data_IF_119829139837
#
_entry.id   IF_119829139837
#
_cell.length_a   1.000
_cell.length_b   1.000
_cell.length_c   1.000
_cell.angle_alpha   90.00
_cell.angle_beta   90.00
_cell.angle_gamma   90.00
#
_symmetry.space_group_name_H-M   'P 1'
#
loop_
_entity.id
_entity.type
_entity.pdbx_description
1 polymer ?
#
# COMPACT_ATOMS: atom_id res chain seq x y z
N UNK A 1 -21.04 -11.94 -2.98
CA UNK A 1 -20.91 -12.16 -2.23
C UNK A 1 -19.13 -11.75 -2.02
N UNK A 2 -18.67 -10.28 -2.12
CA UNK A 2 -17.81 -9.62 -1.64
C UNK A 2 -17.30 -10.32 -0.60
N UNK A 3 -16.04 -10.90 -0.43
CA UNK A 3 -15.76 -11.64 0.88
C UNK A 3 -15.09 -9.91 1.24
N UNK A 4 -15.76 -9.23 2.49
CA UNK A 4 -14.90 -7.97 3.03
C UNK A 4 -13.86 -8.92 3.77
N UNK A 5 -12.39 -9.06 3.48
CA UNK A 5 -11.76 -9.27 4.09
C UNK A 5 -10.84 -7.88 4.72
N UNK A 6 -10.51 -8.36 6.33
CA UNK A 6 -10.19 -7.28 7.30
C UNK A 6 -8.68 -6.69 6.60
N UNK A 7 -8.17 -7.72 6.21
CA UNK A 7 -6.58 -7.43 5.95
C UNK A 7 -6.74 -7.87 4.32
N UNK A 8 -6.23 -6.78 3.70
CA UNK A 8 -5.77 -7.25 2.18
C UNK A 8 -4.16 -7.24 1.99
N UNK A 9 -3.72 -8.33 1.52
CA UNK A 9 -2.34 -8.67 1.06
C UNK A 9 -2.06 -8.84 -0.29
N UNK A 10 -0.47 -8.16 -0.59
CA UNK A 10 -0.27 -7.87 -2.14
C UNK A 10 1.43 -7.43 -2.07
N UNK A 11 1.35 -6.67 -3.36
CA UNK A 11 3.23 -6.34 -3.35
C UNK A 11 3.11 -5.08 -3.59
N UNK A 12 4.32 -4.47 -3.64
CA UNK A 12 4.68 -3.24 -4.15
C UNK A 12 5.16 -3.46 -5.60
N UNK A 13 3.90 -2.77 -6.71
CA UNK A 13 4.35 -3.05 -7.80
C UNK A 13 3.92 -4.00 -8.71
N UNK A 14 3.49 -4.39 -9.77
CA UNK A 14 3.71 -5.96 -10.28
C UNK A 14 4.47 -6.29 -12.04
N UNK A 15 5.14 -5.06 -12.16
CA UNK A 15 6.09 -5.08 -13.50
C UNK A 15 7.24 -5.51 -13.27
N UNK A 16 7.76 -6.22 -12.37
CA UNK A 16 8.63 -6.40 -11.89
C UNK A 16 9.72 -7.51 -12.86
N UNK A 17 10.86 -7.33 -13.76
CA UNK A 17 11.11 -8.19 -14.44
C UNK A 17 11.98 -9.27 -13.81
N UNK A 18 12.37 -9.60 -12.86
CA UNK A 18 12.78 -10.95 -12.29
C UNK A 18 11.34 -11.90 -12.18
N UNK A 19 10.14 -11.12 -12.23
CA UNK A 19 9.13 -12.17 -11.63
C UNK A 19 8.78 -12.82 -13.27
N UNK A 20 9.38 -12.56 -14.33
CA UNK A 20 9.38 -12.81 -15.93
C UNK A 20 9.32 -14.47 -15.27
N UNK A 21 10.62 -15.37 -14.53
CA UNK A 21 10.99 -16.53 -14.18
C UNK A 21 10.36 -16.74 -13.08
N UNK A 22 9.78 -16.21 -12.40
CA UNK A 22 9.16 -16.93 -11.20
C UNK A 22 7.89 -17.00 -11.26
N UNK A 23 6.73 -15.91 -11.51
CA UNK A 23 5.88 -15.30 -11.48
C UNK A 23 4.93 -15.45 -12.60
N UNK A 24 5.30 -14.71 -13.91
CA UNK A 24 5.21 -14.80 -15.26
C UNK A 24 4.95 -15.97 -16.05
N UNK A 25 4.01 -16.09 -16.71
CA UNK A 25 4.37 -17.19 -17.36
C UNK A 25 5.60 -16.31 -18.92
N UNK A 26 6.13 -17.46 -19.35
CA UNK A 26 7.52 -17.33 -19.92
C UNK A 26 6.94 -15.92 -21.08
N UNK A 27 5.78 -16.31 -22.03
CA UNK A 27 5.39 -15.79 -23.19
C UNK A 27 4.27 -14.34 -22.80
N UNK A 28 4.10 -14.06 -21.18
CA UNK A 28 3.02 -12.93 -20.86
C UNK A 28 3.74 -11.87 -21.92
N UNK A 29 2.33 -11.39 -22.57
CA UNK A 29 3.13 -9.45 -22.91
C UNK A 29 3.02 -8.68 -21.52
N UNK A 30 3.91 -7.76 -21.41
CA UNK A 30 3.95 -6.69 -20.17
C UNK A 30 2.23 -6.22 -20.07
N UNK A 31 1.92 -5.91 -20.89
CA UNK A 31 0.55 -5.20 -21.02
C UNK A 31 -0.48 -6.14 -20.31
N UNK A 32 -0.23 -7.52 -19.90
CA UNK A 32 -1.26 -8.21 -19.41
C UNK A 32 -0.39 -8.23 -17.75
N UNK A 33 0.63 -8.06 -17.37
CA UNK A 33 1.31 -8.42 -16.42
C UNK A 33 -0.10 -7.82 -15.14
N UNK A 34 -0.25 -6.71 -14.84
CA UNK A 34 -1.97 -6.19 -14.18
C UNK A 34 -2.74 -7.40 -14.17
N UNK A 35 -3.26 -7.88 -15.52
CA UNK A 35 -4.64 -8.39 -15.31
C UNK A 35 -3.94 -10.22 -14.73
N UNK A 36 -2.65 -10.27 -14.87
CA UNK A 36 -2.35 -11.94 -14.21
C UNK A 36 -2.19 -11.60 -12.60
N UNK A 37 -1.41 -10.63 -12.51
CA UNK A 37 -1.38 -10.12 -10.72
C UNK A 37 -2.50 -9.89 -10.09
N UNK A 38 -3.85 -9.29 -11.03
CA UNK A 38 -5.02 -9.02 -10.24
C UNK A 38 -6.38 -10.11 -10.07
N UNK A 39 -5.69 -11.57 -10.77
CA UNK A 39 -5.98 -12.25 -10.75
C UNK A 39 -5.46 -13.39 -9.27
N UNK A 40 -4.39 -13.43 -8.95
CA UNK A 40 -4.02 -13.71 -7.85
C UNK A 40 -3.96 -13.06 -5.95
N UNK A 41 -3.78 -11.49 -6.49
CA UNK A 41 -3.76 -10.98 -5.37
C UNK A 41 -4.78 -9.99 -5.30
N UNK A 42 -5.45 -9.27 -4.47
CA UNK A 42 -6.81 -8.51 -4.30
C UNK A 42 -6.38 -7.26 -4.44
N UNK A 43 -4.36 -6.67 -3.97
CA UNK A 43 -4.52 -5.26 -3.41
C UNK A 43 -2.93 -5.09 -4.24
N UNK A 44 -2.86 -3.90 -4.88
CA UNK A 44 -1.26 -3.76 -5.24
C UNK A 44 -0.87 -2.43 -4.70
N UNK A 45 0.35 -1.65 -4.26
CA UNK A 45 1.04 -0.29 -3.88
C UNK A 45 1.41 -0.10 -5.31
N UNK A 46 0.88 1.03 -6.06
CA UNK A 46 1.14 1.71 -7.11
C UNK A 46 2.45 2.40 -6.91
N UNK A 47 3.49 2.36 -7.02
CA UNK A 47 4.33 3.87 -6.75
C UNK A 47 4.73 4.24 -7.94
N UNK A 48 6.00 5.44 -8.36
CA UNK A 48 5.95 5.95 -9.18
C UNK A 48 6.82 5.26 -10.07
N UNK A 49 6.86 4.04 -9.85
CA UNK A 49 7.77 3.24 -10.68
C UNK A 49 6.98 2.70 -11.97
N UNK A 50 5.54 2.51 -11.59
CA UNK A 50 4.50 1.87 -12.21
C UNK A 50 3.78 3.09 -13.20
N UNK A 51 3.77 4.23 -12.67
CA UNK A 51 3.74 5.35 -13.48
C UNK A 51 4.74 5.94 -15.05
N UNK A 52 5.96 5.60 -14.58
CA UNK A 52 6.95 5.65 -15.51
C UNK A 52 6.92 4.43 -16.28
N UNK A 53 6.47 3.31 -16.08
CA UNK A 53 6.16 2.63 -17.27
C UNK A 53 5.45 3.46 -18.88
N UNK A 54 5.78 2.62 -20.38
CA UNK A 54 5.53 2.91 -21.60
C UNK A 54 4.09 2.51 -21.57
N UNK A 55 3.07 3.97 -21.78
CA UNK A 55 1.47 3.60 -21.71
C UNK A 55 1.13 3.49 -20.12
N UNK A 56 1.63 3.86 -18.97
CA UNK A 56 1.07 3.78 -17.83
C UNK A 56 -0.36 4.90 -18.06
N UNK A 57 -1.26 4.39 -17.77
CA UNK A 57 -2.59 5.34 -17.47
C UNK A 57 -3.81 4.55 -16.56
N UNK A 58 -4.54 5.50 -16.12
CA UNK A 58 -5.14 5.11 -14.62
C UNK A 58 -6.60 4.33 -15.32
N UNK A 59 -7.05 4.74 -16.52
CA UNK A 59 -8.02 3.81 -16.82
C UNK A 59 -7.84 2.69 -17.69
N UNK A 60 -6.30 2.58 -18.46
CA UNK A 60 -6.40 0.96 -18.58
C UNK A 60 -6.43 -0.03 -17.70
N UNK A 61 -5.58 0.56 -16.30
CA UNK A 61 -5.41 -0.29 -15.33
C UNK A 61 -6.51 -0.71 -14.74
N UNK A 62 -7.51 0.11 -14.73
CA UNK A 62 -9.35 -0.02 -14.28
C UNK A 62 -9.57 -1.46 -15.27
N UNK A 63 -9.44 -1.06 -16.54
CA UNK A 63 -10.08 -2.02 -17.73
C UNK A 63 -9.45 -3.21 -17.44
N UNK A 64 -8.18 -3.50 -17.38
CA UNK A 64 -7.32 -4.71 -17.61
C UNK A 64 -7.33 -5.12 -16.03
N UNK A 65 -8.13 -4.66 -15.13
CA UNK A 65 -8.15 -5.65 -13.53
C UNK A 65 -9.63 -5.59 -13.20
N UNK A 66 -9.94 -6.50 -12.71
CA UNK A 66 -11.61 -6.88 -11.76
C UNK A 66 -12.05 -5.69 -10.91
N UNK A 67 -13.21 -5.78 -10.97
CA UNK A 67 -14.00 -4.65 -10.46
C UNK A 67 -13.35 -4.97 -8.54
N UNK A 68 -13.16 -6.53 -8.53
CA UNK A 68 -12.97 -6.26 -7.11
C UNK A 68 -11.84 -5.86 -6.61
N UNK A 69 -10.64 -5.84 -7.90
CA UNK A 69 -9.24 -5.38 -7.36
C UNK A 69 -9.34 -4.11 -6.64
N UNK A 70 -8.29 -3.52 -6.00
CA UNK A 70 -7.60 -2.62 -5.01
C UNK A 70 -6.42 -2.28 -5.30
N UNK A 71 -6.66 -0.81 -5.83
CA UNK A 71 -5.03 0.24 -5.55
C UNK A 71 -5.20 0.95 -4.04
N UNK A 72 -3.88 1.15 -3.77
CA UNK A 72 -3.30 1.61 -2.67
C UNK A 72 -1.95 2.57 -3.70
N UNK A 73 -2.46 3.90 -3.50
CA UNK A 73 -1.34 5.09 -3.93
C UNK A 73 -0.56 5.61 -3.38
N UNK A 74 1.19 5.36 -3.67
CA UNK A 74 1.86 5.59 -3.15
C UNK A 74 2.09 7.20 -3.69
N UNK A 75 1.81 8.20 -2.48
CA UNK A 75 2.25 9.64 -3.02
C UNK A 75 3.98 10.18 -2.63
N UNK A 76 4.58 10.68 -3.10
CA UNK A 76 6.12 11.13 -2.43
C UNK A 76 5.56 12.54 -2.45
N UNK A 77 5.31 13.50 -1.95
CA UNK A 77 5.28 14.85 -2.05
C UNK A 77 6.07 15.20 -0.60
N UNK A 78 7.09 16.68 -1.06
CA UNK A 78 7.32 17.70 0.00
C UNK A 78 6.31 19.07 -0.31
N UNK A 79 5.35 18.99 -1.67
CA UNK A 79 4.52 20.18 -1.53
C UNK A 79 3.48 19.75 -2.04
N UNK A 80 2.26 20.94 -2.17
CA UNK A 80 1.06 21.03 -2.03
C UNK A 80 0.85 20.12 -3.42
N UNK A 81 1.51 21.11 -4.36
CA UNK A 81 1.37 20.92 -5.96
C UNK A 81 1.96 19.62 -6.64
N UNK A 82 2.86 18.79 -6.18
CA UNK A 82 3.00 17.29 -6.32
C UNK A 82 1.87 16.73 -5.85
N UNK A 83 1.51 17.17 -4.81
CA UNK A 83 0.36 16.03 -4.59
C UNK A 83 -0.78 16.16 -5.59
N UNK A 84 -1.33 17.54 -6.15
CA UNK A 84 -2.19 17.54 -6.99
C UNK A 84 -1.91 17.21 -7.93
N UNK A 85 -0.51 17.10 -8.73
CA UNK A 85 -0.55 16.74 -9.83
C UNK A 85 -0.04 15.32 -9.99
N UNK A 86 0.09 14.21 -8.87
CA UNK A 86 -0.36 13.15 -9.03
C UNK A 86 -1.67 12.38 -8.68
N UNK A 87 -2.18 13.01 -7.60
CA UNK A 87 -3.99 12.90 -7.88
C UNK A 87 -4.80 12.76 -8.69
N UNK A 88 -4.64 14.30 -9.47
CA UNK A 88 -5.08 14.13 -10.89
C UNK A 88 -4.71 12.53 -12.24
N UNK A 89 -3.02 12.56 -12.07
CA UNK A 89 -2.64 11.50 -12.98
C UNK A 89 -3.70 10.40 -12.38
N UNK A 90 -4.37 10.25 -10.89
CA UNK A 90 -4.37 9.28 -10.43
C UNK A 90 -6.49 8.76 -10.66
N UNK A 91 -6.75 9.84 -10.77
CA UNK A 91 -8.16 10.37 -10.94
C UNK A 91 -9.27 9.16 -11.39
N UNK A 92 -8.64 8.71 -12.44
CA UNK A 92 -9.83 7.45 -12.71
C UNK A 92 -9.47 6.27 -11.74
N UNK A 93 -8.96 6.21 -10.59
CA UNK A 93 -8.97 4.93 -9.88
C UNK A 93 -9.18 5.52 -8.95
N UNK A 94 -9.89 6.67 -8.54
CA UNK A 94 -10.78 6.93 -7.33
C UNK A 94 -12.01 5.87 -6.93
N UNK A 95 -12.45 5.08 -7.73
CA UNK A 95 -13.53 4.41 -7.48
C UNK A 95 -13.02 3.04 -6.84
N UNK A 96 -11.48 2.58 -6.97
CA UNK A 96 -10.92 1.22 -6.58
C UNK A 96 -9.78 1.51 -5.76
N UNK A 97 -9.56 2.77 -5.60
CA UNK A 97 -8.18 3.11 -4.76
C UNK A 97 -8.94 3.46 -3.12
N UNK A 98 -7.95 2.37 -2.16
CA UNK A 98 -8.90 2.22 -0.79
C UNK A 98 -8.38 2.86 -0.34
N UNK A 99 -6.97 3.79 -0.22
CA UNK A 99 -6.32 4.44 0.08
C UNK A 99 -4.88 5.36 -0.46
N UNK A 100 -4.51 5.95 0.21
CA UNK A 100 -3.03 6.32 0.52
C UNK A 100 -2.39 6.30 1.26
N UNK A 101 -0.73 5.92 0.46
CA UNK A 101 0.34 5.73 1.08
C UNK A 101 1.05 7.49 1.35
N UNK A 102 1.45 7.89 2.19
CA UNK A 102 1.72 9.65 1.45
C UNK A 102 3.21 9.21 2.48
N UNK A 103 4.13 9.24 1.37
CA UNK A 103 5.64 9.23 1.71
C UNK A 103 6.35 10.79 2.12
N UNK A 104 6.80 10.83 3.46
CA UNK A 104 7.45 12.19 3.69
C UNK A 104 8.32 11.92 4.90
N UNK A 105 9.10 13.28 4.93
CA UNK A 105 10.03 13.19 6.22
C UNK A 105 9.17 12.91 7.33
N UNK A 106 10.52 12.71 8.30
CA UNK A 106 10.07 12.81 9.84
C UNK A 106 10.14 14.07 10.47
N UNK A 107 10.69 14.97 9.11
CA UNK A 107 11.08 16.20 9.75
C UNK A 107 10.16 17.46 9.46
N UNK A 108 9.01 16.87 8.79
CA UNK A 108 8.09 17.29 8.01
C UNK A 108 7.61 18.91 8.85
N UNK A 109 7.36 19.86 8.59
CA UNK A 109 6.91 21.09 9.18
C UNK A 109 5.41 20.58 9.40
N UNK A 110 4.68 20.42 10.64
CA UNK A 110 3.29 20.06 10.95
C UNK A 110 2.48 20.99 10.06
N UNK A 111 2.50 22.40 10.03
CA UNK A 111 1.74 22.85 9.21
C UNK A 111 1.32 22.60 7.32
N UNK A 112 2.91 21.98 7.06
CA UNK A 112 3.10 21.66 5.49
C UNK A 112 2.79 20.31 5.64
N UNK A 113 2.57 19.36 6.63
CA UNK A 113 1.64 18.51 6.88
C UNK A 113 0.40 18.41 6.35
N UNK A 114 -0.27 19.06 7.58
CA UNK A 114 -1.71 19.33 7.89
C UNK A 114 -2.27 19.65 5.73
N UNK A 115 -1.45 20.94 5.26
CA UNK A 115 -1.48 21.25 4.21
C UNK A 115 -1.66 19.93 3.03
N UNK A 116 -0.72 19.20 2.90
CA UNK A 116 -0.72 17.90 2.53
C UNK A 116 -1.44 16.93 2.83
N UNK A 117 -2.04 16.45 3.57
CA UNK A 117 -3.26 16.06 4.39
C UNK A 117 -4.91 16.15 3.59
N UNK A 118 -4.89 17.88 3.98
CA UNK A 118 -5.91 17.95 3.24
C UNK A 118 -6.80 17.58 2.16
N UNK A 119 -5.33 17.72 1.17
CA UNK A 119 -5.19 17.20 0.22
C UNK A 119 -5.70 15.79 -0.30
N UNK A 120 -4.72 15.02 -0.01
CA UNK A 120 -5.05 13.47 -0.08
C UNK A 120 -6.28 13.50 0.40
N UNK A 121 -6.92 13.81 1.89
CA UNK A 121 -7.66 13.27 2.35
C UNK A 121 -9.18 13.51 1.48
N UNK A 122 -9.24 14.66 0.99
CA UNK A 122 -10.05 15.00 0.04
C UNK A 122 -10.16 13.74 -1.36
N UNK A 123 -9.08 12.75 -2.02
CA UNK A 123 -9.67 11.92 -2.62
C UNK A 123 -9.58 10.34 -2.19
N UNK A 124 -8.92 10.32 -0.75
CA UNK A 124 -8.79 8.59 -0.41
C UNK A 124 -8.60 8.76 1.39
N UNK A 125 -8.91 7.92 1.77
CA UNK A 125 -7.77 7.55 3.42
C UNK A 125 -6.70 7.65 3.02
N UNK A 126 -5.37 7.90 4.79
CA UNK A 126 -4.39 8.07 4.39
C UNK A 126 -3.58 7.37 5.28
N UNK A 127 -2.71 6.97 5.18
CA UNK A 127 -1.91 6.47 5.68
C UNK A 127 -0.48 6.84 5.40
N UNK A 128 0.66 7.65 6.85
CA UNK A 128 1.78 8.06 6.11
C UNK A 128 3.04 7.17 6.50
N UNK A 129 3.93 7.46 5.82
CA UNK A 129 5.18 6.47 5.43
C UNK A 129 6.47 7.28 6.12
N UNK A 130 6.94 7.24 6.86
CA UNK A 130 8.34 7.65 7.13
C UNK A 130 9.06 7.14 6.90
N UNK A 131 9.47 6.19 6.31
CA UNK A 131 10.30 5.00 5.98
C UNK A 131 10.40 3.99 7.54
N UNK A 132 12.00 3.95 7.56
CA UNK A 132 12.51 3.37 9.03
C UNK A 132 12.39 4.13 10.63
N UNK A 133 12.23 5.73 10.35
CA UNK A 133 11.81 6.98 11.32
C UNK A 133 10.84 6.63 12.04
N UNK A 134 11.29 7.37 13.11
CA UNK A 134 9.87 7.30 14.35
C UNK A 134 9.47 9.04 13.64
N UNK A 135 8.44 9.00 13.92
CA UNK A 135 8.22 10.58 14.11
C UNK A 135 8.18 11.60 15.07
N UNK A 136 8.50 12.11 14.73
CA UNK A 136 8.38 13.48 16.39
C UNK A 136 7.64 13.53 16.58
N UNK A 137 7.25 14.06 18.33
CA UNK A 137 5.95 13.97 18.64
C UNK A 137 5.30 14.96 18.28
N UNK A 138 5.74 16.37 17.79
CA UNK A 138 4.76 17.45 17.29
C UNK A 138 3.79 16.52 15.45
N UNK A 139 4.55 16.08 14.99
CA UNK A 139 3.71 14.75 14.57
C UNK A 139 3.06 13.93 14.39
N UNK A 140 3.37 13.28 15.62
CA UNK A 140 2.11 12.22 16.08
C UNK A 140 0.94 12.93 16.74
N UNK A 141 1.62 14.00 17.71
CA UNK A 141 0.00 15.02 17.92
C UNK A 141 -0.80 15.38 16.72
N UNK A 142 -0.22 15.81 15.55
CA UNK A 142 -1.07 15.90 14.25
C UNK A 142 -1.63 14.42 13.83
N UNK A 143 -1.22 13.52 13.80
CA UNK A 143 -1.88 12.04 13.35
C UNK A 143 -2.79 11.97 14.09
N UNK A 144 -2.69 12.06 15.48
CA UNK A 144 -3.69 11.24 16.64
C UNK A 144 -4.94 12.40 16.86
N UNK A 145 -4.87 13.69 16.53
CA UNK A 145 -6.00 14.72 16.07
C UNK A 145 -6.48 14.67 15.38
N UNK A 146 -5.70 14.12 14.10
CA UNK A 146 -6.71 13.68 12.74
C UNK A 146 -6.97 12.07 12.38
N UNK A 147 -6.65 11.43 13.03
CA UNK A 147 -6.99 9.70 13.25
C UNK A 147 -5.94 9.20 12.08
N UNK A 148 -5.35 9.31 12.15
CA UNK A 148 -4.39 8.99 10.87
C UNK A 148 -3.35 8.24 11.08
N UNK A 149 -2.77 6.94 10.49
CA UNK A 149 -1.95 6.26 11.10
C UNK A 149 -0.96 6.41 10.12
N UNK A 150 0.23 5.64 10.87
CA UNK A 150 1.61 6.02 10.05
C UNK A 150 1.57 4.22 9.92
N UNK A 151 2.39 4.03 8.69
CA UNK A 151 3.35 2.69 8.31
C UNK A 151 4.43 2.09 9.19
N UNK A 152 3.98 0.69 9.32
CA UNK A 152 4.30 0.29 10.16
C UNK A 152 5.70 -0.75 8.93
N UNK A 153 6.79 -0.83 9.24
CA UNK A 153 7.47 -2.15 8.44
C UNK A 153 8.26 -3.27 9.25
N UNK A 154 7.20 -4.14 10.15
CA UNK A 154 7.10 -5.02 10.23
C UNK A 154 8.13 -5.58 11.33
N UNK A 155 9.21 -4.19 11.90
CA UNK A 155 9.50 -4.35 12.96
C UNK A 155 9.43 -3.18 14.50
N UNK A 156 9.71 -3.70 15.63
CA UNK A 156 9.15 -2.46 16.62
C UNK A 156 7.27 -2.99 17.54
N UNK A 157 7.58 -1.91 17.95
CA UNK A 157 5.63 -1.31 17.98
C UNK A 157 5.08 -1.06 17.01
N UNK A 158 3.72 -1.87 16.83
CA UNK A 158 2.81 -0.57 15.66
C UNK A 158 1.90 0.01 16.09
N UNK A 159 2.38 0.81 16.56
CA UNK A 159 1.40 2.02 17.56
C UNK A 159 0.36 2.84 16.66
N UNK A 160 1.34 2.70 15.33
CA UNK A 160 0.79 3.71 14.08
C UNK A 160 -0.66 2.96 13.87
N UNK A 161 -0.42 1.45 13.73
CA UNK A 161 -1.70 0.71 13.43
C UNK A 161 -3.29 1.16 13.44
N UNK A 162 -2.93 1.54 14.68
CA UNK A 162 -4.00 1.51 15.64
C UNK A 162 -5.16 2.79 15.55
N UNK A 163 -4.78 3.96 14.55
CA UNK A 163 -5.36 5.26 14.56
C UNK A 163 -6.23 5.07 13.20
N UNK A 164 -7.23 5.95 12.97
CA UNK A 164 -7.76 6.03 11.28
C UNK A 164 -8.20 4.60 11.10
N UNK A 165 -8.79 4.77 9.74
CA UNK A 165 -9.88 4.09 9.47
C UNK A 165 -9.43 3.24 7.98
N UNK A 166 -7.68 3.64 7.91
CA UNK A 166 -7.02 2.96 6.99
C UNK A 166 -6.04 2.63 7.53
N UNK A 167 -4.47 1.44 7.58
CA UNK A 167 -3.64 1.55 8.05
C UNK A 167 -2.85 0.96 6.75
N UNK A 168 -1.50 0.76 6.68
CA UNK A 168 -0.51 0.20 5.58
C UNK A 168 0.86 -0.31 6.65
N UNK A 169 0.88 -1.91 6.42
CA UNK A 169 2.41 -2.02 6.70
C UNK A 169 3.19 -2.65 5.65
N UNK A 170 4.29 -2.12 5.46
CA UNK A 170 5.10 -2.76 4.18
C UNK A 170 6.68 -3.57 4.76
N UNK A 171 6.93 -4.30 4.43
CA UNK A 171 7.47 -5.54 4.97
C UNK A 171 8.57 -5.33 3.44
N UNK A 172 9.83 -4.46 3.71
CA UNK A 172 11.43 -4.48 2.62
C UNK A 172 12.17 -5.38 2.92
N UNK A 173 12.10 -7.03 4.62
CA UNK A 173 12.72 -7.36 4.85
C UNK A 173 13.46 -8.41 3.65
N UNK A 174 14.30 -8.51 3.72
CA UNK A 174 15.25 -9.42 3.21
C UNK A 174 15.41 -10.85 3.77
N UNK A 175 15.32 -10.99 5.28
CA UNK A 175 14.97 -11.83 6.18
C UNK A 175 13.26 -12.48 6.19
N UNK A 176 13.07 -13.14 5.06
CA UNK A 176 11.43 -13.76 5.04
C UNK A 176 11.41 -15.05 5.56
N UNK A 177 10.64 -15.30 6.37
CA UNK A 177 10.36 -17.05 6.77
C UNK A 177 9.34 -16.81 7.78
N UNK A 178 8.34 -18.64 7.91
CA UNK A 178 7.24 -18.36 7.84
C UNK A 178 6.75 -18.01 9.43
N UNK A 179 7.67 -17.93 10.17
CA UNK A 179 7.57 -16.95 11.83
C UNK A 179 7.04 -15.77 11.57
N UNK A 180 8.64 -14.98 11.03
CA UNK A 180 8.20 -13.71 10.64
C UNK A 180 6.16 -13.41 9.94
N UNK A 181 6.40 -13.65 8.85
CA UNK A 181 5.41 -13.97 8.29
C UNK A 181 3.97 -13.98 8.84
N UNK A 182 3.87 -14.78 9.87
CA UNK A 182 2.65 -15.52 11.10
C UNK A 182 2.57 -14.09 11.62
N UNK A 183 3.66 -13.56 12.28
CA UNK A 183 3.88 -12.16 13.06
C UNK A 183 2.91 -10.93 12.63
N UNK A 184 3.55 -10.53 11.37
CA UNK A 184 3.25 -9.71 10.78
C UNK A 184 1.90 -9.55 10.27
N UNK A 185 0.99 -11.37 10.07
CA UNK A 185 -0.30 -11.14 9.93
C UNK A 185 -1.37 -10.91 10.92
N UNK A 186 -0.97 -11.35 11.93
CA UNK A 186 -1.29 -11.45 13.55
C UNK A 186 -1.58 -10.36 13.94
N UNK A 187 -0.02 -9.25 13.78
CA UNK A 187 -0.29 -8.08 13.68
C UNK A 187 -1.25 -7.08 13.54
N UNK A 188 -0.97 -7.11 12.05
CA UNK A 188 -1.93 -6.57 11.04
C UNK A 188 -3.87 -6.96 11.67
N UNK A 189 -3.77 -8.20 11.69
CA UNK A 189 -4.95 -8.79 12.06
C UNK A 189 -5.47 -8.24 13.62
N UNK A 190 -4.90 -7.86 14.31
CA UNK A 190 -4.73 -7.59 15.98
C UNK A 190 -5.46 -6.27 16.05
N UNK A 191 -4.77 -5.74 15.12
CA UNK A 191 -5.41 -3.96 14.63
C UNK A 191 -5.92 -3.66 14.09
N UNK A 192 -7.04 -4.75 13.08
CA UNK A 192 -8.23 -4.70 12.05
C UNK A 192 -9.06 -4.13 13.41
N UNK A 193 -10.52 -3.58 13.29
CA UNK A 193 -11.96 -3.46 13.37
C UNK A 193 -12.86 -2.91 12.42
N UNK A 194 -14.33 -3.33 12.62
CA UNK A 194 -15.16 -3.49 11.36
C UNK A 194 -15.36 -1.96 10.74
N UNK A 195 -14.22 -0.76 10.70
CA UNK A 195 -14.47 0.63 10.31
C UNK A 195 -12.83 0.23 9.83
N UNK A 196 -12.02 0.10 10.18
CA UNK A 196 -10.31 -0.11 9.60
C UNK A 196 -10.31 -0.98 8.16
N UNK A 197 -9.61 -0.48 7.36
CA UNK A 197 -9.13 -1.40 5.90
C UNK A 197 -7.52 -1.83 6.52
N UNK A 198 -6.97 -2.75 6.75
CA UNK A 198 -5.64 -2.93 6.60
C UNK A 198 -5.00 -3.53 5.49
N UNK A 199 -3.90 -3.23 5.11
CA UNK A 199 -2.97 -3.92 4.16
C UNK A 199 -2.02 -4.52 4.66
N UNK A 200 -1.02 -5.16 3.97
CA UNK A 200 -0.29 -6.06 4.22
C UNK A 200 0.73 -5.42 2.90
N UNK A 201 1.91 -4.78 2.76
CA UNK A 201 2.23 -4.89 0.73
C UNK A 201 3.63 -5.59 1.42
N UNK A 202 4.39 -6.33 0.77
CA UNK A 202 5.34 -7.21 0.70
C UNK A 202 6.47 -6.30 -0.49
N UNK A 203 7.38 -5.65 -0.32
CA UNK A 203 8.19 -5.10 -1.15
C UNK A 203 9.41 -5.41 -1.04
N UNK A 204 9.99 -4.98 -2.09
CA UNK A 204 11.37 -5.75 -2.55
C UNK A 204 11.59 -5.82 -4.23
N UNK A 205 13.01 -6.26 -4.40
CA UNK A 205 13.62 -6.19 -5.96
C UNK A 205 13.80 -7.55 -6.15
N UNK A 206 12.78 -8.56 -6.77
CA UNK A 206 11.52 -8.04 -6.82
C UNK A 206 10.41 -8.73 -5.25
N UNK A 207 9.38 -7.85 -4.87
CA UNK A 207 8.82 -8.73 -3.96
C UNK A 207 8.72 -10.24 -4.12
N UNK A 208 8.75 -11.10 -2.72
CA UNK A 208 8.87 -12.04 -2.62
C UNK A 208 7.38 -13.29 -2.70
N UNK A 209 6.88 -13.24 -3.75
CA UNK A 209 5.78 -13.98 -4.53
C UNK A 209 5.16 -15.26 -3.57
N UNK A 210 6.30 -16.08 -2.94
CA UNK A 210 6.12 -16.97 -2.19
C UNK A 210 5.47 -16.75 -0.70
N UNK A 211 6.08 -15.51 -0.33
CA UNK A 211 6.11 -14.75 0.94
C UNK A 211 4.82 -14.38 1.01
N UNK A 212 3.95 -13.48 -0.23
CA UNK A 212 3.06 -12.96 -0.35
C UNK A 212 1.75 -14.49 0.01
N UNK A 213 2.05 -15.38 -1.16
CA UNK A 213 1.37 -16.56 -0.76
C UNK A 213 0.91 -17.37 0.51
N UNK A 214 1.86 -17.39 1.29
CA UNK A 214 1.59 -17.95 2.42
C UNK A 214 1.52 -16.99 3.46
N UNK A 215 1.31 -15.56 3.39
CA UNK A 215 0.58 -14.50 4.03
C UNK A 215 -0.89 -14.68 4.32
N UNK A 216 -0.87 -14.73 2.79
CA UNK A 216 -2.69 -15.06 2.61
C UNK A 216 -2.81 -16.32 3.11
N UNK A 217 -2.41 -17.85 3.19
CA UNK A 217 -2.72 -18.64 3.74
C UNK A 217 -2.77 -18.42 5.00
N UNK A 218 -1.75 -18.09 5.68
CA UNK A 218 -2.03 -17.47 7.09
C UNK A 218 -3.35 -17.20 7.14
N UNK A 219 -3.47 -16.18 6.92
CA UNK A 219 -4.70 -15.01 7.16
C UNK A 219 -5.97 -15.56 6.82
N UNK A 220 -6.42 -16.94 6.25
CA UNK A 220 -7.35 -17.45 5.74
C UNK A 220 -7.54 -18.95 7.20
N UNK A 221 -6.30 -18.87 7.70
CA UNK A 221 -6.42 -19.70 8.96
C UNK A 221 -6.61 -19.31 10.22
N UNK A 222 -6.23 -18.10 10.29
CA UNK A 222 -6.80 -16.87 11.66
C UNK A 222 -8.28 -16.70 11.59
#
# INVERSE_FOLDING_TARGET
>A
MTRDYPLLIGACGWSHSNWEVDFYPEDLPPDWRLSYYANEFPVVLVTEEEWRLPGADASTWCEESEASFRFVLEITANTVEDVQSQLHRAAALVERCIGILLRTSVNIDSRMLVELLDQVMAFSPVCIDFGNEDPTESVIQVLQQRQISWCWHGEGEPEGLKLGSFAVTRISSTDINPRKIRHWVETCLSATNESRQMILIFDGEPPDIEAIRQAQIICDLL
#
